data_IF_183635852455
#
_entry.id   IF_183635852455
#
_cell.length_a   1.000
_cell.length_b   1.000
_cell.length_c   1.000
_cell.angle_alpha   90.00
_cell.angle_beta   90.00
_cell.angle_gamma   90.00
#
_symmetry.space_group_name_H-M   'P 1'
#
loop_
_entity.id
_entity.type
_entity.pdbx_description
1 polymer ?
#
# COMPACT_ATOMS: atom_id res chain seq x y z
N UNK A 1 44.07 13.01 -26.54
CA UNK A 1 43.42 13.30 -25.85
C UNK A 1 42.03 12.38 -25.77
N UNK A 2 42.12 11.35 -25.59
CA UNK A 2 41.05 10.09 -25.69
C UNK A 2 40.28 9.76 -24.21
N UNK A 3 40.91 10.28 -22.93
CA UNK A 3 40.97 9.27 -22.12
C UNK A 3 40.25 10.66 -20.90
N UNK A 4 39.70 11.77 -21.39
CA UNK A 4 38.37 12.39 -20.67
C UNK A 4 37.18 12.58 -21.16
N UNK A 5 37.00 11.83 -22.12
CA UNK A 5 35.51 11.87 -23.01
C UNK A 5 35.31 10.11 -22.08
N UNK A 6 35.64 9.08 -22.00
CA UNK A 6 35.19 8.00 -21.18
C UNK A 6 35.05 8.42 -19.97
N UNK A 7 35.62 9.01 -19.00
CA UNK A 7 35.77 9.62 -17.68
C UNK A 7 34.03 10.07 -17.64
N UNK A 8 33.84 10.99 -18.67
CA UNK A 8 32.72 11.60 -18.76
C UNK A 8 31.32 10.61 -19.36
N UNK A 9 31.62 9.43 -19.73
CA UNK A 9 30.70 8.59 -20.36
C UNK A 9 29.90 7.13 -19.27
N UNK A 10 31.00 7.62 -18.19
CA UNK A 10 30.74 6.57 -16.87
C UNK A 10 29.83 7.44 -16.05
N UNK A 11 30.44 8.89 -15.51
CA UNK A 11 29.96 9.89 -14.76
C UNK A 11 28.14 9.89 -14.78
N UNK A 12 27.94 10.03 -15.92
CA UNK A 12 26.78 10.16 -16.89
C UNK A 12 25.97 8.34 -16.70
N UNK A 13 26.38 7.50 -16.97
CA UNK A 13 25.81 5.97 -16.36
C UNK A 13 25.54 6.18 -15.41
N UNK A 14 26.59 6.39 -14.19
CA UNK A 14 26.05 6.80 -12.41
C UNK A 14 25.37 7.13 -12.44
N UNK A 15 25.07 8.65 -12.62
CA UNK A 15 23.74 9.47 -12.11
C UNK A 15 22.46 8.73 -12.97
N UNK A 16 22.27 7.89 -14.03
CA UNK A 16 21.11 7.28 -14.22
C UNK A 16 20.76 6.25 -13.18
N UNK A 17 21.96 5.52 -12.32
CA UNK A 17 21.46 4.66 -11.64
C UNK A 17 21.02 4.79 -10.33
N UNK A 18 20.77 6.20 -9.98
CA UNK A 18 20.44 6.71 -8.34
C UNK A 18 19.26 6.84 -8.50
N UNK A 19 17.76 6.35 -9.50
CA UNK A 19 16.91 6.40 -9.26
C UNK A 19 16.45 5.34 -8.52
N UNK A 20 17.02 4.27 -7.97
CA UNK A 20 16.86 2.84 -7.47
C UNK A 20 16.31 3.74 -5.98
N UNK A 21 15.44 3.88 -5.99
CA UNK A 21 14.40 4.23 -4.56
C UNK A 21 14.98 2.39 -3.70
N UNK A 22 15.25 2.85 -2.60
CA UNK A 22 15.81 2.34 -1.43
C UNK A 22 14.84 0.61 -1.43
N UNK A 23 15.90 -0.63 -1.50
CA UNK A 23 15.50 -1.56 -2.18
C UNK A 23 13.85 -2.53 -1.06
N UNK A 24 13.98 -1.59 0.18
CA UNK A 24 12.07 -2.22 0.63
C UNK A 24 11.16 -1.73 0.47
N UNK A 25 11.03 -0.63 -0.66
CA UNK A 25 10.11 0.23 -1.17
C UNK A 25 9.55 -0.78 -2.16
N UNK A 26 8.30 -1.77 -1.61
CA UNK A 26 7.37 -2.18 -2.54
C UNK A 26 6.90 -1.30 -3.90
N UNK A 27 7.62 -1.78 -4.72
CA UNK A 27 6.67 -1.21 -6.21
C UNK A 27 5.37 -1.60 -6.02
N UNK A 28 4.58 -0.45 -5.72
CA UNK A 28 3.27 -0.75 -5.59
C UNK A 28 2.81 -0.90 -7.46
N UNK A 29 1.68 -1.85 -7.22
CA UNK A 29 0.83 -1.64 -9.22
C UNK A 29 -0.13 -0.57 -9.31
N UNK A 30 0.09 -0.44 -10.41
CA UNK A 30 -1.74 0.55 -10.59
C UNK A 30 -2.78 -0.20 -10.76
N UNK A 31 -2.65 -1.32 -10.48
CA UNK A 31 -4.46 -2.15 -10.42
C UNK A 31 -4.33 -3.35 -9.43
N UNK A 32 -5.21 -3.84 -8.48
CA UNK A 32 -5.37 -4.32 -7.65
C UNK A 32 -5.52 -5.63 -7.91
N UNK A 33 -4.39 -6.40 -7.06
CA UNK A 33 -4.36 -8.34 -7.04
C UNK A 33 -5.91 -8.87 -6.88
N UNK A 34 -6.00 -9.83 -7.60
CA UNK A 34 -7.15 -10.82 -7.60
C UNK A 34 -8.05 -10.88 -5.94
N UNK A 35 -9.14 -10.32 -5.87
CA UNK A 35 -10.12 -10.23 -4.68
C UNK A 35 -9.55 -8.94 -3.79
N UNK A 36 -8.33 -8.12 -4.06
CA UNK A 36 -8.80 -6.73 -3.40
C UNK A 36 -9.35 -6.05 -4.19
N UNK A 37 -10.38 -4.68 -3.67
CA UNK A 37 -11.22 -4.07 -3.88
C UNK A 37 -10.43 -2.92 -5.19
N UNK A 38 -10.92 -2.60 -5.80
CA UNK A 38 -10.38 -1.24 -6.59
C UNK A 38 -10.93 -0.39 -5.69
N UNK A 39 -10.18 0.48 -5.74
CA UNK A 39 -10.42 1.84 -4.74
C UNK A 39 -10.73 3.26 -5.99
N UNK A 40 -11.49 4.12 -5.29
CA UNK A 40 -11.01 5.47 -6.70
C UNK A 40 -10.71 6.38 -5.40
N UNK A 41 -10.52 7.80 -5.95
CA UNK A 41 -10.01 9.05 -5.38
C UNK A 41 -10.97 9.36 -4.24
N UNK A 42 -12.47 9.32 -4.41
CA UNK A 42 -13.82 9.39 -4.02
C UNK A 42 -13.51 8.97 -2.48
N UNK A 43 -13.23 7.35 -2.51
CA UNK A 43 -12.64 6.72 -1.34
C UNK A 43 -12.19 6.92 -0.49
N UNK A 44 -10.85 7.59 -0.18
CA UNK A 44 -9.87 8.28 0.17
C UNK A 44 -10.58 9.99 0.75
N UNK A 45 -11.28 10.65 -0.08
CA UNK A 45 -11.81 12.05 0.60
C UNK A 45 -12.76 11.19 1.45
N UNK A 46 -13.49 10.39 1.29
CA UNK A 46 -15.01 10.10 2.24
C UNK A 46 -13.63 9.22 3.83
N UNK A 47 -12.33 8.83 3.72
CA UNK A 47 -11.94 8.58 4.76
C UNK A 47 -11.27 10.06 5.36
N UNK A 48 -10.98 10.72 4.96
CA UNK A 48 -10.70 12.04 5.51
C UNK A 48 -11.73 12.97 5.81
N UNK A 49 -12.74 12.93 5.16
CA UNK A 49 -14.07 14.02 5.06
C UNK A 49 -15.46 13.22 6.60
N UNK A 50 -15.15 12.52 7.08
CA UNK A 50 -15.91 11.77 8.06
C UNK A 50 -15.67 12.31 9.07
N UNK A 51 -16.22 13.61 9.54
CA UNK A 51 -15.99 14.23 10.54
C UNK A 51 -17.77 13.72 11.35
N UNK A 52 -18.73 13.50 10.48
CA UNK A 52 -19.98 12.59 10.89
C UNK A 52 -20.19 10.95 11.12
N UNK A 53 -19.73 10.59 11.79
CA UNK A 53 -20.50 9.15 11.91
C UNK A 53 -19.48 7.94 11.48
N UNK A 54 -18.10 8.17 12.54
CA UNK A 54 -17.01 6.88 12.09
C UNK A 54 -16.37 6.41 10.90
N UNK A 55 -15.50 7.16 10.07
CA UNK A 55 -14.38 6.36 9.74
C UNK A 55 -14.72 5.02 9.81
N UNK A 56 -14.76 3.98 9.11
CA UNK A 56 -14.34 2.56 9.27
C UNK A 56 -12.57 2.45 10.19
N UNK A 57 -12.67 1.94 11.30
CA UNK A 57 -11.90 2.23 11.64
C UNK A 57 -10.65 1.07 11.50
N UNK A 58 -11.52 -0.15 10.92
CA UNK A 58 -10.82 -1.03 10.68
C UNK A 58 -9.56 -0.88 9.05
N UNK A 59 -10.54 0.29 8.36
CA UNK A 59 -9.74 0.55 6.72
C UNK A 59 -8.90 1.26 7.48
N UNK A 60 -9.02 2.27 8.60
CA UNK A 60 -7.76 3.23 8.89
C UNK A 60 -6.78 2.27 9.48
N UNK A 61 -6.94 1.79 10.02
CA UNK A 61 -5.85 1.18 11.23
C UNK A 61 -5.04 0.48 10.30
N UNK A 62 -5.42 -0.32 9.10
CA UNK A 62 -5.01 -1.22 7.94
C UNK A 62 -3.91 -0.32 7.36
N UNK A 63 -4.97 0.53 6.84
CA UNK A 63 -4.47 1.86 6.35
C UNK A 63 -2.89 2.40 6.82
N UNK A 64 -2.78 2.80 8.15
CA UNK A 64 -1.88 2.96 8.71
C UNK A 64 -0.45 1.97 9.02
N UNK A 65 -1.11 0.72 9.00
CA UNK A 65 -0.29 -0.23 8.90
C UNK A 65 0.61 -0.70 7.41
N UNK A 66 0.08 0.20 6.51
CA UNK A 66 0.35 -0.63 4.90
C UNK A 66 1.08 0.91 4.70
N UNK A 67 0.78 2.11 5.50
CA UNK A 67 1.50 3.11 5.28
C UNK A 67 3.21 2.99 6.04
N UNK A 68 3.13 3.01 7.31
CA UNK A 68 4.51 2.23 8.14
C UNK A 68 5.32 1.30 7.53
N UNK A 69 4.44 0.59 6.32
CA UNK A 69 4.87 -0.56 5.72
C UNK A 69 5.82 -0.35 4.51
N UNK A 70 5.01 0.47 3.61
CA UNK A 70 5.54 0.48 2.08
C UNK A 70 5.71 2.30 2.30
N UNK A 71 5.42 2.99 2.75
CA UNK A 71 5.50 4.38 3.10
C UNK A 71 5.70 5.11 4.25
N UNK A 72 6.48 4.85 4.81
CA UNK A 72 6.75 5.92 6.19
C UNK A 72 7.33 6.87 6.04
N UNK A 73 7.91 7.51 4.60
CA UNK A 73 8.62 8.68 4.74
C UNK A 73 8.11 9.39 3.52
N UNK A 74 6.90 9.39 3.06
CA UNK A 74 6.08 9.94 1.68
C UNK A 74 4.66 10.10 2.53
N UNK A 75 4.27 11.62 2.19
CA UNK A 75 2.81 11.88 2.45
C UNK A 75 1.54 11.16 1.55
N UNK A 76 1.56 10.01 1.46
CA UNK A 76 0.66 9.29 1.21
C UNK A 76 -0.70 9.10 2.07
N UNK A 77 -1.60 9.05 1.53
CA UNK A 77 -2.87 8.38 2.48
C UNK A 77 -3.28 7.10 1.73
N UNK A 78 -3.46 6.22 2.70
CA UNK A 78 -3.45 4.45 2.36
C UNK A 78 -4.73 3.81 3.49
N UNK A 79 -5.42 3.16 2.45
CA UNK A 79 -6.49 2.36 3.14
C UNK A 79 -6.38 0.65 2.47
N UNK A 80 -6.59 -0.01 3.99
CA UNK A 80 -6.02 -1.11 4.04
C UNK A 80 -7.33 -1.96 3.83
N UNK A 81 -7.63 -3.10 3.10
CA UNK A 81 -8.75 -3.92 3.14
C UNK A 81 -8.02 -5.73 3.52
N UNK A 82 -9.00 -6.23 4.27
CA UNK A 82 -8.81 -7.56 4.41
C UNK A 82 -8.97 -8.08 3.21
N UNK A 83 -7.98 -9.27 2.54
CA UNK A 83 -8.40 -10.12 1.67
C UNK A 83 -9.30 -11.40 2.02
N UNK A 84 -9.54 -12.33 1.01
CA UNK A 84 -10.03 -13.51 1.47
C UNK A 84 -9.58 -14.18 2.87
N UNK A 85 -11.08 -14.61 2.80
CA UNK A 85 -10.36 -15.36 4.31
C UNK A 85 -9.48 -16.68 3.77
N UNK A 86 -8.41 -16.49 4.55
CA UNK A 86 -7.52 -17.80 4.57
C UNK A 86 -6.79 -17.60 5.94
N UNK A 87 -5.75 -18.59 5.77
CA UNK A 87 -4.58 -18.98 6.84
C UNK A 87 -3.20 -17.69 6.70
N UNK A 88 -3.30 -17.31 5.22
CA UNK A 88 -2.52 -15.93 5.07
C UNK A 88 -2.61 -14.89 5.53
N UNK A 89 -3.82 -14.25 6.09
CA UNK A 89 -4.68 -13.61 6.55
C UNK A 89 -4.08 -11.85 5.50
N UNK A 90 -4.43 -12.31 3.77
CA UNK A 90 -4.06 -11.45 2.99
C UNK A 90 -4.59 -9.70 3.28
N UNK A 91 -3.99 -8.70 3.01
CA UNK A 91 -4.10 -7.70 3.79
C UNK A 91 -4.16 -6.72 1.90
N UNK A 92 -4.64 -6.16 1.59
CA UNK A 92 -4.79 -5.08 0.65
C UNK A 92 -4.25 -3.99 0.68
N UNK A 93 -3.39 -3.21 0.25
CA UNK A 93 -2.88 -1.81 0.77
C UNK A 93 -3.38 -1.14 -0.77
N UNK A 94 -4.06 0.11 -0.52
CA UNK A 94 -4.44 1.08 -1.61
C UNK A 94 -3.81 2.36 -1.00
N UNK A 95 -2.99 2.67 -2.24
CA UNK A 95 -2.76 4.52 -1.36
C UNK A 95 -2.44 5.28 -2.29
N UNK A 96 -2.96 6.68 -1.85
CA UNK A 96 -3.09 7.83 -3.38
C UNK A 96 -1.69 8.33 -2.88
N UNK A 97 -1.20 8.66 -3.72
CA UNK A 97 0.10 9.71 -3.99
C UNK A 97 0.22 10.31 -5.19
N UNK A 98 1.16 11.02 -5.22
CA UNK A 98 1.59 12.48 -6.58
C UNK A 98 1.21 11.49 -7.81
N UNK A 99 1.80 10.35 -8.18
CA UNK A 99 1.33 8.77 -9.35
C UNK A 99 -0.28 8.69 -9.51
N UNK A 100 -1.19 8.84 -8.98
CA UNK A 100 -2.66 8.02 -8.88
C UNK A 100 -2.38 6.97 -7.44
N UNK A 101 -3.21 6.26 -7.83
CA UNK A 101 -3.44 4.88 -6.79
C UNK A 101 -3.02 3.94 -7.13
N UNK A 102 -1.88 3.65 -6.03
CA UNK A 102 -1.04 2.41 -6.02
C UNK A 102 -1.60 1.31 -5.08
N UNK A 103 -1.00 -0.04 -5.28
CA UNK A 103 -1.53 -0.89 -4.65
C UNK A 103 -0.87 -2.24 -4.19
N UNK A 104 -0.64 -2.49 -2.36
CA UNK A 104 0.86 -3.17 -2.70
C UNK A 104 -0.17 -4.64 -1.63
N UNK A 105 0.23 -5.56 -2.08
CA UNK A 105 0.13 -7.03 -0.51
C UNK A 105 0.80 -7.07 0.71
N UNK A 106 0.08 -7.44 1.19
CA UNK A 106 0.76 -7.93 2.59
C UNK A 106 -0.16 -8.78 3.52
N UNK A 107 0.51 -9.44 4.45
CA UNK A 107 0.04 -9.87 5.52
C UNK A 107 -0.51 -8.98 6.62
N UNK A 108 -2.20 -9.22 7.21
CA UNK A 108 -2.62 -8.51 8.11
C UNK A 108 -1.67 -8.49 9.68
N UNK A 109 -1.10 -7.86 10.39
CA UNK A 109 -1.07 -8.59 11.87
C UNK A 109 -1.88 -9.45 12.13
N UNK A 110 -0.73 -10.19 12.91
CA UNK A 110 -1.85 -10.87 14.01
C UNK A 110 -3.18 -10.39 14.90
N UNK A 111 -2.81 -9.08 15.15
CA UNK A 111 -3.39 -8.36 16.26
C UNK A 111 -5.34 -8.31 15.27
N UNK A 112 -5.65 -8.17 14.12
CA UNK A 112 -6.37 -8.30 13.17
C UNK A 112 -6.91 -9.58 12.76
N UNK A 113 -8.29 -9.92 13.08
CA UNK A 113 -9.03 -11.18 12.77
C UNK A 113 -9.28 -11.64 11.14
N UNK A 114 -8.50 -12.65 11.02
CA UNK A 114 -8.96 -12.93 9.65
C UNK A 114 -9.47 -13.91 9.70
N UNK A 115 -10.95 -13.87 9.23
CA UNK A 115 -11.93 -14.69 9.19
C UNK A 115 -12.03 -15.42 10.52
N UNK A 116 -13.06 -16.31 10.53
CA UNK A 116 -13.24 -17.45 11.64
C UNK A 116 -12.16 -18.29 12.77
N UNK A 117 -11.30 -18.12 13.43
CA UNK A 117 -10.96 -19.58 14.44
C UNK A 117 -12.21 -20.58 14.25
N UNK A 118 -12.42 -21.54 13.69
CA UNK A 118 -13.40 -22.87 13.85
C UNK A 118 -15.04 -22.06 15.09
N UNK A 119 -16.14 -22.28 14.06
CA UNK A 119 -17.51 -22.35 14.41
C UNK A 119 -18.17 -21.06 13.95
N UNK A 120 -18.97 -20.90 12.44
CA UNK A 120 -20.53 -20.54 12.78
C UNK A 120 -20.75 -19.00 12.60
N UNK A 121 -19.98 -18.01 13.55
CA UNK A 121 -20.40 -16.74 13.34
C UNK A 121 -19.62 -15.75 12.18
N UNK A 122 -20.57 -15.75 10.65
CA UNK A 122 -19.81 -14.68 10.59
C UNK A 122 -20.03 -13.40 11.01
N UNK A 123 -19.30 -12.72 11.29
CA UNK A 123 -19.17 -11.52 11.58
C UNK A 123 -20.23 -10.53 10.63
N UNK A 124 -21.12 -10.22 10.20
CA UNK A 124 -21.60 -9.29 9.08
C UNK A 124 -21.66 -8.12 9.72
N UNK A 125 -20.91 -7.45 8.67
CA UNK A 125 -21.12 -5.85 8.29
C UNK A 125 -21.66 -4.62 9.88
N UNK A 126 -20.55 -4.02 9.85
CA UNK A 126 -20.99 -2.59 10.42
C UNK A 126 -20.92 -1.76 9.25
#
# INVERSE_FOLDING_TARGET
>A
MISTRILLLLAALALACIAVGSPNQGQGKPTPEKGCPKVSEDSFHRLNTSTTKHPNPLASRLGQFCHDRFHKNKTVTCIGHLGPTSMKCPLCCACLGDAGIIYNNATAPRTFTCGKLGNGKSQRTL
#
